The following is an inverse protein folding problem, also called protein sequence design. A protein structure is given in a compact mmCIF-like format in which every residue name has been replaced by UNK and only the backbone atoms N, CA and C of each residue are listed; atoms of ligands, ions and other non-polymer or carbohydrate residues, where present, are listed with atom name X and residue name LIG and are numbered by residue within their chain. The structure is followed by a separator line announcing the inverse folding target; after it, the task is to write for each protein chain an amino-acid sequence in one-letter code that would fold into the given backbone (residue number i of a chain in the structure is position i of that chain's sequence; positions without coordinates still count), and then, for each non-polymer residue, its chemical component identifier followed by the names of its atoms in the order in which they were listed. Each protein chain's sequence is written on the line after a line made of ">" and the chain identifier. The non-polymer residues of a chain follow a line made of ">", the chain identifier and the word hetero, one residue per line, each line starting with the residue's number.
data_IF_500641333739
#
_entry.id   IF_500641333739
#
_cell.length_a   1.000
_cell.length_b   1.000
_cell.length_c   1.000
_cell.angle_alpha   90.00
_cell.angle_beta   90.00
_cell.angle_gamma   90.00
#
_symmetry.space_group_name_H-M   'P 1'
#
loop_
_entity.id
_entity.type
_entity.pdbx_description
1 polymer ?
#
# COMPACT_ATOMS: atom_id res chain seq x y z
N UNK A 1 27.56 -9.47 0.33
CA UNK A 1 27.24 -9.24 -1.19
C UNK A 1 25.77 -9.49 -1.02
N UNK A 2 24.66 -9.15 -1.41
CA UNK A 2 23.32 -9.26 -2.03
C UNK A 2 23.34 -10.32 -3.08
N UNK A 3 22.33 -11.49 -2.63
CA UNK A 3 22.03 -12.40 -4.22
C UNK A 3 21.39 -11.49 -4.83
N UNK A 4 21.62 -11.31 -6.13
CA UNK A 4 20.88 -10.64 -7.17
C UNK A 4 20.21 -11.65 -7.91
N UNK A 5 18.71 -10.85 -8.44
CA UNK A 5 18.00 -11.71 -8.49
C UNK A 5 17.73 -11.34 -10.26
N UNK A 6 17.13 -12.10 -11.22
CA UNK A 6 16.57 -11.64 -12.70
C UNK A 6 15.61 -10.99 -12.24
N UNK A 7 15.28 -10.05 -13.13
CA UNK A 7 13.60 -9.47 -13.17
C UNK A 7 12.95 -10.13 -13.79
N UNK A 8 13.05 -11.74 -14.50
CA UNK A 8 12.14 -12.75 -14.85
C UNK A 8 11.88 -13.59 -13.27
N UNK A 9 12.67 -13.77 -12.35
CA UNK A 9 12.83 -14.69 -10.93
C UNK A 9 11.97 -13.30 -9.77
N UNK A 10 12.26 -12.17 -10.18
CA UNK A 10 11.51 -11.55 -8.92
C UNK A 10 11.44 -9.94 -9.61
N UNK A 11 10.37 -9.70 -9.14
CA UNK A 11 10.66 -7.68 -8.99
C UNK A 11 11.64 -6.90 -8.01
N UNK A 12 12.03 -7.79 -7.10
CA UNK A 12 13.59 -7.30 -6.52
C UNK A 12 14.76 -7.67 -7.08
N UNK A 13 15.38 -6.69 -6.76
CA UNK A 13 16.93 -6.95 -7.60
C UNK A 13 16.96 -7.62 -6.68
N UNK A 14 17.18 -7.93 -5.26
CA UNK A 14 18.29 -8.72 -4.56
C UNK A 14 17.35 -9.54 -3.70
N UNK A 15 17.46 -10.96 -3.33
CA UNK A 15 17.16 -11.93 -1.80
C UNK A 15 17.00 -11.22 -1.23
N UNK A 16 17.49 -10.37 -0.68
CA UNK A 16 17.49 -9.31 0.65
C UNK A 16 16.90 -8.32 0.92
N UNK A 17 16.42 -7.48 -0.16
CA UNK A 17 14.66 -7.13 -1.07
C UNK A 17 14.18 -7.87 -0.53
N UNK A 18 13.69 -8.61 -1.43
CA UNK A 18 12.36 -9.95 -1.61
C UNK A 18 12.27 -10.41 -0.19
N UNK A 19 13.42 -10.67 1.04
CA UNK A 19 13.00 -10.82 2.15
C UNK A 19 12.67 -9.86 3.02
N UNK A 20 13.33 -8.67 2.89
CA UNK A 20 13.11 -7.98 3.55
C UNK A 20 11.52 -7.32 3.53
N UNK A 21 11.05 -7.24 2.13
CA UNK A 21 9.82 -6.94 1.74
C UNK A 21 9.13 -7.80 2.24
N UNK A 22 9.09 -9.14 1.88
CA UNK A 22 7.82 -10.22 2.60
C UNK A 22 7.54 -9.69 4.20
N UNK A 23 9.47 -9.96 4.91
CA UNK A 23 8.98 -9.84 6.62
C UNK A 23 7.71 -8.70 6.35
N UNK A 24 8.12 -7.44 5.88
CA UNK A 24 7.60 -6.04 6.28
C UNK A 24 5.93 -6.47 5.82
N UNK A 25 5.74 -6.73 4.87
CA UNK A 25 4.53 -7.19 4.34
C UNK A 25 3.41 -8.57 5.08
N UNK A 26 4.22 -9.28 5.63
CA UNK A 26 3.41 -10.49 6.63
C UNK A 26 3.40 -9.57 7.59
N UNK A 27 4.14 -8.87 8.58
CA UNK A 27 3.38 -7.85 9.52
C UNK A 27 2.20 -7.08 9.15
N UNK A 28 2.60 -5.96 8.39
CA UNK A 28 1.12 -5.74 8.13
C UNK A 28 0.15 -6.15 8.07
N UNK A 29 0.15 -7.56 6.91
CA UNK A 29 -0.87 -8.43 7.04
C UNK A 29 -1.46 -8.71 8.25
N UNK A 30 -0.59 -9.17 9.29
CA UNK A 30 -1.13 -9.38 10.74
C UNK A 30 -1.79 -8.44 11.34
N UNK A 31 -0.98 -6.79 11.51
CA UNK A 31 -2.03 -6.34 11.81
C UNK A 31 -3.15 -5.56 11.55
N UNK A 32 -3.24 -5.81 10.25
CA UNK A 32 -4.50 -5.33 9.50
C UNK A 32 -5.66 -6.74 10.12
N UNK A 33 -5.18 -8.08 10.03
CA UNK A 33 -6.06 -8.90 10.33
C UNK A 33 -6.57 -8.65 12.20
N UNK A 34 -5.44 -8.63 13.29
CA UNK A 34 -5.51 -8.13 14.31
C UNK A 34 -6.63 -6.86 14.11
N UNK A 35 -6.30 -5.83 13.35
CA UNK A 35 -7.75 -4.37 13.34
C UNK A 35 -8.94 -5.03 12.99
N UNK A 36 -9.18 -6.05 11.95
CA UNK A 36 -9.84 -6.40 11.30
C UNK A 36 -11.03 -7.50 12.83
N UNK A 37 -10.28 -8.67 13.19
CA UNK A 37 -11.07 -8.72 14.40
C UNK A 37 -11.06 -8.49 15.81
N UNK A 38 -10.82 -7.16 15.80
CA UNK A 38 -11.04 -6.17 17.18
C UNK A 38 -12.26 -6.41 17.45
N UNK A 39 -12.92 -6.43 18.25
CA UNK A 39 -14.31 -6.00 19.31
C UNK A 39 -15.06 -4.95 18.38
N UNK A 40 -14.52 -4.00 18.01
CA UNK A 40 -15.15 -2.30 17.39
C UNK A 40 -14.07 -1.97 15.78
N UNK A 41 -13.34 -3.31 15.33
CA UNK A 41 -13.32 -3.41 13.79
C UNK A 41 -14.39 -2.26 12.95
N UNK A 42 -14.22 -1.06 12.13
CA UNK A 42 -14.91 -0.78 11.28
C UNK A 42 -14.82 -1.35 10.14
N UNK A 43 -16.11 -1.24 9.66
CA UNK A 43 -15.87 -1.97 7.63
C UNK A 43 -16.42 -1.01 7.43
N UNK A 44 -15.28 -0.54 6.24
CA UNK A 44 -15.80 0.73 5.44
C UNK A 44 -16.96 -0.21 4.24
N UNK A 45 -17.85 0.13 3.61
CA UNK A 45 -18.24 -0.13 2.32
C UNK A 45 -17.93 0.33 1.02
N UNK A 46 -17.84 -0.43 -0.05
CA UNK A 46 -17.02 0.21 -1.19
C UNK A 46 -17.11 1.14 -1.62
N UNK A 47 -18.27 1.97 -1.48
CA UNK A 47 -18.89 3.36 -1.90
C UNK A 47 -18.51 4.26 -1.31
N UNK A 48 -18.22 4.21 -0.01
CA UNK A 48 -17.45 4.81 0.97
C UNK A 48 -16.02 5.37 0.85
N UNK A 49 -15.45 4.12 0.28
CA UNK A 49 -14.06 3.96 0.04
C UNK A 49 -13.64 4.70 -1.53
N UNK A 50 -14.56 4.48 -2.53
CA UNK A 50 -14.43 4.83 -3.63
C UNK A 50 -14.79 6.78 -3.81
N UNK A 51 -15.61 7.02 -2.73
CA UNK A 51 -16.02 8.57 -2.94
C UNK A 51 -14.62 9.37 -1.84
N UNK A 52 -14.23 8.40 -0.66
CA UNK A 52 -13.18 9.20 0.13
C UNK A 52 -11.84 9.23 -1.28
N UNK A 53 -11.53 8.40 -1.94
CA UNK A 53 -10.59 8.26 -3.29
C UNK A 53 -10.90 9.10 -4.51
N UNK A 54 -12.29 9.33 -4.74
CA UNK A 54 -12.55 10.65 -5.62
C UNK A 54 -12.30 12.28 -4.86
N UNK A 55 -12.28 12.32 -3.49
CA UNK A 55 -12.11 13.21 -2.96
C UNK A 55 -10.59 13.80 -3.18
N UNK A 56 -9.90 12.63 -2.82
CA UNK A 56 -7.89 12.55 -2.44
C UNK A 56 -7.75 12.97 -4.03
N UNK A 57 -8.54 12.50 -5.11
CA UNK A 57 -7.66 12.71 -6.48
C UNK A 57 -8.17 14.34 -6.90
N UNK A 58 -9.61 14.50 -6.62
CA UNK A 58 -9.69 16.11 -7.02
C UNK A 58 -8.51 17.16 -6.27
N UNK A 59 -8.50 16.93 -5.07
CA UNK A 59 -7.57 17.92 -4.47
C UNK A 59 -5.89 17.89 -4.73
N UNK A 60 -5.99 16.82 -4.91
CA UNK A 60 -4.61 16.97 -5.79
C UNK A 60 -4.46 17.26 -7.14
N UNK A 61 -5.26 16.99 -8.14
CA UNK A 61 -6.01 17.98 -9.43
C UNK A 61 -5.62 19.45 -8.87
N UNK A 62 -6.56 19.94 -8.23
CA UNK A 62 -6.77 21.00 -7.84
C UNK A 62 -4.68 21.64 -7.12
N UNK A 63 -4.25 21.25 -6.49
CA UNK A 63 -3.13 21.41 -6.10
C UNK A 63 -2.38 21.37 -7.37
N UNK A 64 -1.74 20.37 -8.29
CA UNK A 64 -1.19 20.85 -9.38
C UNK A 64 -1.46 22.08 -10.25
N UNK A 65 -3.09 21.76 -10.57
CA UNK A 65 -3.36 22.95 -11.35
C UNK A 65 -3.02 24.50 -10.62
N UNK A 66 -3.22 24.87 -9.58
CA UNK A 66 -2.80 26.21 -8.67
C UNK A 66 -1.04 25.82 -8.71
N UNK A 67 -0.42 24.65 -8.97
CA UNK A 67 1.14 24.58 -9.39
C UNK A 67 1.28 25.23 -10.88
N UNK A 68 0.62 24.87 -11.37
CA UNK A 68 0.79 25.56 -12.97
C UNK A 68 0.35 26.23 -13.44
N UNK A 69 -0.21 27.01 -12.74
CA UNK A 69 -0.96 28.13 -13.10
C UNK A 69 -0.40 29.48 -12.44
#
# INVERSE_FOLDING_TARGET
>A
MPTNLSPIESEFATVEEAEAHDRWFCAEVEAALREADAPGAVFIPHDEVMADMETIIREAELKLAAKLS
#
